data_IF_567599336709
#
_entry.id   IF_567599336709
#
_cell.length_a   1.000
_cell.length_b   1.000
_cell.length_c   1.000
_cell.angle_alpha   90.00
_cell.angle_beta   90.00
_cell.angle_gamma   90.00
#
_symmetry.space_group_name_H-M   'P 1'
#
loop_
_entity.id
_entity.type
_entity.pdbx_description
1 polymer ?
#
# COMPACT_ATOMS: atom_id res chain seq x y z
N UNK A 1 -13.26 15.28 11.76
CA UNK A 1 -14.27 14.42 11.26
C UNK A 1 -14.34 12.35 11.45
N UNK A 2 -15.58 12.38 11.16
CA UNK A 2 -16.14 10.63 11.62
C UNK A 2 -15.90 10.26 10.05
N UNK A 3 -14.48 9.58 9.96
CA UNK A 3 -13.64 9.13 8.52
C UNK A 3 -14.20 8.10 8.48
N UNK A 4 -14.94 7.42 9.46
CA UNK A 4 -15.59 5.84 8.90
C UNK A 4 -17.15 6.78 8.25
N UNK A 5 -18.04 7.19 8.74
CA UNK A 5 -19.03 7.55 8.21
C UNK A 5 -18.65 8.18 6.51
N UNK A 6 -17.67 9.40 6.88
CA UNK A 6 -17.04 9.73 5.89
C UNK A 6 -17.05 8.73 4.16
N UNK A 7 -16.10 7.62 4.64
CA UNK A 7 -15.86 7.25 3.81
C UNK A 7 -16.95 5.79 3.36
N UNK A 8 -17.99 5.60 3.93
CA UNK A 8 -19.26 4.75 4.05
C UNK A 8 -20.45 6.11 2.71
N UNK A 9 -20.33 7.01 3.38
CA UNK A 9 -20.62 7.81 2.54
C UNK A 9 -20.85 8.32 1.17
N UNK A 10 -19.43 8.60 1.10
CA UNK A 10 -18.48 8.84 -0.15
C UNK A 10 -18.76 7.33 -1.10
N UNK A 11 -18.51 6.16 -0.66
CA UNK A 11 -18.09 5.18 -1.48
C UNK A 11 -19.57 4.61 -1.74
N UNK A 12 -20.87 4.74 -1.32
CA UNK A 12 -22.70 4.95 -1.65
C UNK A 12 -22.68 5.69 -2.59
N UNK A 13 -21.82 7.17 -2.34
CA UNK A 13 -22.42 7.73 -3.64
C UNK A 13 -21.73 7.37 -4.99
N UNK A 14 -20.40 7.18 -5.12
CA UNK A 14 -19.90 6.42 -5.90
C UNK A 14 -20.50 5.17 -6.32
N UNK A 15 -20.80 4.56 -5.97
CA UNK A 15 -21.84 3.12 -6.74
C UNK A 15 -23.08 3.60 -7.44
N UNK A 16 -23.32 5.01 -6.93
CA UNK A 16 -24.36 5.19 -7.06
C UNK A 16 -24.64 5.79 -8.47
N UNK A 17 -23.31 6.34 -9.28
CA UNK A 17 -22.66 6.76 -10.66
C UNK A 17 -21.97 5.29 -11.49
N UNK A 18 -22.79 4.96 -12.39
CA UNK A 18 -22.43 3.84 -13.26
C UNK A 18 -20.34 4.37 -14.12
N UNK A 19 -21.02 5.58 -14.36
CA UNK A 19 -19.38 5.72 -14.95
C UNK A 19 -18.48 5.91 -14.08
N UNK A 20 -18.48 6.10 -12.41
CA UNK A 20 -17.21 6.05 -11.65
C UNK A 20 -17.48 4.65 -11.48
N UNK A 21 -18.50 3.97 -10.90
CA UNK A 21 -18.56 2.42 -10.21
C UNK A 21 -17.63 1.74 -11.50
N UNK A 22 -17.56 1.70 -12.84
CA UNK A 22 -16.70 1.11 -13.08
C UNK A 22 -15.35 0.63 -12.83
N UNK A 23 -15.18 1.59 -12.49
CA UNK A 23 -13.46 1.51 -11.94
C UNK A 23 -13.41 0.49 -10.36
N UNK A 24 -12.16 0.26 -10.20
CA UNK A 24 -12.11 -0.23 -8.66
C UNK A 24 -11.69 0.97 -7.62
N UNK A 25 -12.10 0.94 -6.28
CA UNK A 25 -11.72 1.92 -5.84
C UNK A 25 -10.66 1.52 -4.74
N UNK A 26 -9.85 2.12 -4.82
CA UNK A 26 -8.54 2.62 -3.37
C UNK A 26 -8.96 2.78 -2.27
N UNK A 27 -8.94 2.38 -0.82
CA UNK A 27 -9.30 2.56 0.32
C UNK A 27 -8.26 3.39 0.91
N UNK A 28 -7.99 4.02 1.51
CA UNK A 28 -6.88 5.39 1.95
C UNK A 28 -6.79 5.75 3.28
N UNK A 29 -6.37 5.26 4.07
CA UNK A 29 -6.68 5.26 5.81
C UNK A 29 -5.35 4.95 6.26
N UNK A 30 -4.77 5.60 7.51
CA UNK A 30 -3.97 5.02 8.14
C UNK A 30 -4.68 4.30 9.16
N UNK A 31 -6.32 4.46 9.62
CA UNK A 31 -6.89 3.74 10.52
C UNK A 31 -7.36 2.84 9.86
N UNK A 32 -7.64 1.50 10.27
CA UNK A 32 -7.41 0.23 10.13
C UNK A 32 -9.29 -0.11 9.84
N UNK A 33 -9.86 0.74 11.02
CA UNK A 33 -11.48 0.67 11.18
C UNK A 33 -12.41 1.40 10.09
N UNK A 34 -11.28 2.61 9.18
CA UNK A 34 -11.79 2.90 8.50
C UNK A 34 -11.70 1.91 6.81
N UNK A 35 -10.44 1.51 7.15
CA UNK A 35 -10.18 0.26 5.63
C UNK A 35 -11.47 -0.60 6.05
N UNK A 36 -11.82 -0.88 6.71
CA UNK A 36 -12.79 -1.94 7.04
C UNK A 36 -14.10 -1.27 6.56
N UNK A 37 -14.70 -0.61 7.31
CA UNK A 37 -15.81 -0.12 6.89
C UNK A 37 -15.94 0.33 5.61
N UNK A 38 -15.08 0.35 5.02
CA UNK A 38 -14.63 0.64 3.36
C UNK A 38 -15.15 -0.70 2.80
N UNK A 39 -14.44 -1.64 2.95
CA UNK A 39 -14.43 -2.69 2.33
C UNK A 39 -15.53 -3.88 2.47
N UNK A 40 -16.42 -3.78 3.76
CA UNK A 40 -17.99 -3.54 3.88
C UNK A 40 -18.89 -3.08 2.88
N UNK A 41 -18.65 -1.93 2.43
CA UNK A 41 -19.79 -1.01 1.11
C UNK A 41 -19.12 -2.02 -0.08
N UNK A 42 -17.94 -2.20 -0.01
CA UNK A 42 -17.30 -2.26 -1.95
C UNK A 42 -18.06 -3.51 -2.33
N UNK A 43 -18.73 -3.19 -3.43
CA UNK A 43 -19.42 -4.66 -4.47
C UNK A 43 -18.40 -5.41 -5.32
N UNK A 44 -17.32 -4.45 -5.67
CA UNK A 44 -16.58 -5.07 -6.67
C UNK A 44 -15.21 -5.57 -5.29
N UNK A 45 -13.79 -5.67 -6.43
CA UNK A 45 -12.43 -6.00 -6.14
C UNK A 45 -12.14 -4.62 -6.00
N UNK A 46 -11.94 -3.59 -4.76
CA UNK A 46 -10.81 -2.64 -3.88
C UNK A 46 -9.61 -3.11 -3.87
N UNK A 47 -8.81 -1.80 -3.65
CA UNK A 47 -7.56 -1.42 -3.20
C UNK A 47 -7.01 -1.28 -2.01
N UNK A 48 -6.53 -1.94 -1.22
CA UNK A 48 -6.66 -1.40 0.51
C UNK A 48 -4.97 -1.09 0.43
N UNK A 49 -5.13 0.78 0.71
CA UNK A 49 -4.45 1.59 0.82
C UNK A 49 -3.79 2.10 2.60
N UNK A 50 -2.67 1.23 3.51
CA UNK A 50 -2.23 0.16 2.97
C UNK A 50 -2.03 -0.44 4.12
N UNK A 51 -1.43 -1.33 4.62
CA UNK A 51 -1.08 -2.26 5.46
C UNK A 51 0.97 -2.18 5.31
N UNK A 52 1.37 -2.03 6.25
CA UNK A 52 3.07 -2.87 6.91
C UNK A 52 2.99 -3.23 8.06
N UNK A 53 4.78 -3.55 8.02
CA UNK A 53 5.87 -4.23 9.33
C UNK A 53 4.93 -3.01 10.52
N UNK A 54 4.88 -1.95 10.34
CA UNK A 54 5.10 -1.25 11.27
C UNK A 54 4.94 -1.45 12.71
N UNK A 55 3.54 -1.78 13.44
CA UNK A 55 3.28 -2.53 14.26
C UNK A 55 3.60 -4.08 15.08
N UNK A 56 4.39 -4.33 13.48
CA UNK A 56 5.11 -6.19 13.54
C UNK A 56 4.34 -6.57 12.82
N UNK A 57 5.08 -8.11 12.66
CA UNK A 57 4.17 -9.29 11.69
C UNK A 57 2.76 -9.52 12.11
N UNK A 58 2.54 -9.79 13.23
CA UNK A 58 1.00 -10.77 13.72
C UNK A 58 0.27 -9.67 13.31
N UNK A 59 0.44 -8.49 13.67
CA UNK A 59 -0.53 -7.47 13.17
C UNK A 59 -1.19 -7.07 11.26
N UNK A 60 0.19 -7.22 10.93
CA UNK A 60 0.08 -7.02 9.26
C UNK A 60 0.41 -8.52 8.77
N UNK A 61 -0.05 -9.51 8.85
CA UNK A 61 -0.19 -10.93 8.89
C UNK A 61 -1.98 -11.07 9.22
N UNK A 62 -2.57 -10.17 10.32
CA UNK A 62 -4.06 -10.22 10.56
C UNK A 62 -4.89 -9.50 9.38
N UNK A 63 -3.92 -8.13 9.60
CA UNK A 63 -5.06 -7.37 8.37
C UNK A 63 -4.72 -7.98 7.09
N UNK A 64 -3.61 -8.58 6.58
CA UNK A 64 -3.72 -9.34 5.65
C UNK A 64 -4.64 -10.09 5.38
N UNK A 65 -4.98 -11.17 6.09
CA UNK A 65 -6.18 -12.25 5.90
C UNK A 65 -7.47 -11.63 6.17
N UNK A 66 -7.59 -10.62 6.50
CA UNK A 66 -8.96 -9.89 6.32
C UNK A 66 -8.95 -9.49 4.73
N UNK A 67 -8.02 -8.25 4.83
CA UNK A 67 -7.99 -8.40 3.02
C UNK A 67 -8.06 -8.88 2.18
N UNK A 68 -7.59 -10.61 2.24
CA UNK A 68 -7.96 -11.81 1.53
C UNK A 68 -9.41 -11.97 1.49
N UNK A 69 -10.07 -12.21 2.83
CA UNK A 69 -11.15 -12.07 3.01
C UNK A 69 -12.19 -11.84 2.40
N UNK A 70 -11.77 -10.50 2.67
CA UNK A 70 -13.10 -9.02 1.33
C UNK A 70 -12.57 -9.58 0.01
N UNK A 71 -11.68 -10.16 -0.52
CA UNK A 71 -11.42 -10.53 -1.97
C UNK A 71 -10.50 -9.38 -2.70
N UNK A 72 -9.87 -8.44 -1.69
CA UNK A 72 -9.53 -7.03 -2.44
C UNK A 72 -7.49 -7.66 -2.81
N UNK A 73 -6.95 -6.20 -3.33
CA UNK A 73 -5.92 -6.50 -3.37
C UNK A 73 -5.29 -4.84 -2.44
N UNK A 74 -3.92 -5.37 -2.49
CA UNK A 74 -3.09 -4.85 -1.38
C UNK A 74 -1.93 -3.88 -1.71
N UNK A 75 -2.19 -2.50 -1.44
CA UNK A 75 -0.68 -1.91 -0.96
C UNK A 75 -0.36 -2.14 0.28
N UNK A 76 1.58 -2.51 0.10
CA UNK A 76 2.24 -2.74 1.20
C UNK A 76 3.49 -1.40 1.13
N UNK A 77 3.29 -0.78 2.42
CA UNK A 77 4.28 0.25 2.38
C UNK A 77 5.66 -0.25 2.90
N UNK A 78 6.85 0.19 1.88
CA UNK A 78 7.81 0.11 2.53
C UNK A 78 8.46 0.43 4.23
N UNK A 79 7.56 0.24 5.19
CA UNK A 79 7.83 0.59 7.17
C UNK A 79 7.45 -1.27 7.17
N UNK A 80 8.49 -0.61 8.29
CA UNK A 80 8.95 -2.52 9.17
C UNK A 80 9.10 -1.58 10.81
N UNK A 81 9.09 -2.14 11.52
CA UNK A 81 9.86 -1.95 12.67
C UNK A 81 10.76 -1.55 13.07
N UNK A 82 11.27 -0.48 12.49
CA UNK A 82 12.36 -0.33 12.66
C UNK A 82 12.34 1.24 11.58
N UNK A 83 11.20 1.42 11.20
CA UNK A 83 10.78 2.64 10.83
C UNK A 83 10.46 2.47 9.02
N UNK A 84 10.30 3.69 8.51
CA UNK A 84 10.41 4.04 6.59
C UNK A 84 11.32 3.53 6.13
N UNK A 85 11.54 2.63 5.29
CA UNK A 85 12.31 2.42 4.25
C UNK A 85 12.89 3.86 3.01
N UNK A 86 14.33 4.59 3.02
CA UNK A 86 14.43 5.68 2.35
C UNK A 86 16.00 5.02 1.77
N UNK A 87 16.50 3.72 2.03
CA UNK A 87 17.68 3.31 1.20
C UNK A 87 16.54 2.27 0.05
N UNK A 88 17.32 2.00 -0.39
CA UNK A 88 17.52 0.87 -1.83
C UNK A 88 17.21 -0.57 -0.93
N UNK A 89 18.18 -0.38 -0.70
CA UNK A 89 18.30 -1.67 0.36
C UNK A 89 17.19 -2.33 1.46
N UNK A 90 16.79 -1.08 2.11
CA UNK A 90 16.11 -0.82 3.35
C UNK A 90 14.68 -1.58 2.29
N UNK A 91 14.28 -1.01 1.30
CA UNK A 91 12.83 -0.84 0.55
C UNK A 91 12.96 -1.86 0.20
N UNK A 92 13.76 -2.79 -0.97
CA UNK A 92 13.89 -4.06 -1.69
C UNK A 92 13.75 -4.92 -0.16
N UNK A 93 14.50 -5.13 0.51
CA UNK A 93 14.71 -6.15 2.11
C UNK A 93 13.27 -5.99 2.83
N UNK A 94 12.55 -4.98 2.80
CA UNK A 94 11.00 -4.90 3.57
C UNK A 94 10.15 -5.58 2.51
N UNK A 95 10.42 -5.14 1.31
CA UNK A 95 9.21 -5.69 0.24
C UNK A 95 9.35 -7.12 0.27
N UNK A 96 10.65 -7.47 0.38
CA UNK A 96 11.22 -8.94 -0.12
C UNK A 96 10.27 -9.67 0.99
N UNK A 97 10.82 -9.08 2.64
CA UNK A 97 10.18 -10.24 3.93
C UNK A 97 8.50 -9.56 3.62
N UNK A 98 7.76 -8.64 3.24
CA UNK A 98 6.31 -8.78 3.30
C UNK A 98 5.75 -9.99 1.89
N UNK A 99 6.79 -9.72 0.85
CA UNK A 99 6.24 -10.93 -0.01
C UNK A 99 5.79 -12.43 0.43
N UNK A 100 6.69 -12.97 0.75
CA UNK A 100 7.40 -13.96 1.64
C UNK A 100 5.98 -14.32 2.72
N UNK A 101 5.53 -13.48 3.36
CA UNK A 101 4.84 -13.54 4.42
C UNK A 101 3.24 -13.29 3.96
N UNK A 102 3.40 -12.57 2.85
CA UNK A 102 1.63 -12.75 2.18
C UNK A 102 1.20 -13.85 1.47
N UNK A 103 2.56 -14.55 0.85
CA UNK A 103 2.07 -15.36 -0.34
C UNK A 103 2.27 -16.87 0.36
N UNK A 104 3.51 -16.90 1.71
CA UNK A 104 3.53 -18.60 2.61
C UNK A 104 2.89 -18.60 3.66
N UNK A 105 2.47 -17.44 4.13
CA UNK A 105 1.38 -17.38 5.65
C UNK A 105 -0.27 -16.70 5.64
N UNK A 106 -0.20 -16.34 4.63
CA UNK A 106 -1.72 -14.97 4.50
C UNK A 106 -2.45 -15.50 3.25
N UNK A 107 -1.74 -16.47 2.33
CA UNK A 107 -2.08 -17.21 1.16
C UNK A 107 -2.83 -16.36 0.10
N UNK A 108 -2.05 -14.82 0.01
CA UNK A 108 -2.14 -13.92 -1.44
C UNK A 108 -1.84 -14.22 -2.45
N UNK A 109 -2.27 -14.17 -3.19
CA UNK A 109 -2.12 -14.46 -4.77
C UNK A 109 -1.06 -12.88 -4.83
N UNK A 110 0.17 -13.02 -5.51
CA UNK A 110 1.16 -12.42 -5.90
C UNK A 110 0.68 -11.18 -6.66
N UNK A 111 -0.07 -11.53 -7.69
CA UNK A 111 -0.62 -10.69 -8.57
C UNK A 111 -1.70 -9.19 -7.88
N UNK A 112 -2.03 -9.61 -6.47
CA UNK A 112 -2.73 -9.01 -5.59
C UNK A 112 -1.95 -8.14 -4.54
N UNK A 113 -0.43 -7.95 -4.61
CA UNK A 113 0.57 -7.46 -4.11
C UNK A 113 0.56 -6.34 -4.59
N UNK A 114 0.78 -4.94 -4.25
CA UNK A 114 1.03 -3.61 -4.88
C UNK A 114 2.46 -3.26 -3.51
N UNK A 115 3.53 -3.90 -3.88
CA UNK A 115 4.40 -2.43 -3.39
C UNK A 115 4.29 -0.68 -3.17
N UNK A 116 4.79 -0.29 -2.13
CA UNK A 116 4.82 1.47 -1.96
C UNK A 116 6.40 1.35 -1.69
N UNK A 117 7.90 1.20 -2.53
CA UNK A 117 8.73 1.52 -1.50
C UNK A 117 9.44 2.95 -1.38
N UNK A 118 7.98 4.06 -1.35
CA UNK A 118 8.19 4.92 -0.56
C UNK A 118 8.50 6.03 -1.18
N UNK A 119 7.80 7.16 -1.96
CA UNK A 119 8.19 8.18 -2.78
C UNK A 119 8.12 9.58 -1.82
N UNK A 120 9.45 10.05 -1.37
CA UNK A 120 9.88 11.18 -1.01
C UNK A 120 9.83 12.46 -1.41
N UNK A 121 9.46 13.37 -0.78
CA UNK A 121 9.89 14.79 -1.52
C UNK A 121 11.62 15.17 -1.39
N UNK A 122 11.83 15.30 -2.60
CA UNK A 122 13.82 15.97 -2.77
C UNK A 122 13.28 17.90 -3.05
N UNK A 123 14.41 18.01 -3.11
CA UNK A 123 15.04 19.66 -2.93
C UNK A 123 14.73 20.25 -1.94
N UNK A 124 14.83 19.31 -0.82
CA UNK A 124 14.64 19.94 0.29
C UNK A 124 15.19 20.85 1.13
N UNK A 125 16.48 21.22 0.75
CA UNK A 125 17.50 21.64 1.34
C UNK A 125 18.64 20.97 2.34
N UNK A 126 18.19 19.44 2.51
CA UNK A 126 18.58 18.48 3.33
C UNK A 126 19.50 17.95 2.03
N UNK A 127 21.09 17.60 2.38
CA UNK A 127 21.18 17.05 1.26
C UNK A 127 21.15 14.93 1.01
N UNK A 128 20.79 14.52 2.65
CA UNK A 128 20.44 13.12 2.44
C UNK A 128 19.42 13.14 1.73
N UNK A 129 18.09 14.11 1.40
CA UNK A 129 17.27 13.55 0.45
C UNK A 129 17.31 13.52 -0.76
N UNK A 130 18.75 14.04 -1.62
CA UNK A 130 18.47 14.17 -2.47
C UNK A 130 18.83 13.03 -3.49
N UNK A 131 19.03 12.10 -2.97
CA UNK A 131 18.98 10.71 -3.56
C UNK A 131 17.43 9.64 -3.56
N UNK A 132 16.63 10.32 -3.28
CA UNK A 132 15.52 9.74 -2.54
C UNK A 132 14.94 9.00 -3.73
N UNK A 133 14.70 10.15 -4.95
CA UNK A 133 14.03 9.80 -6.08
C UNK A 133 14.56 8.43 -6.75
N UNK A 134 15.78 8.57 -7.19
CA UNK A 134 17.08 7.70 -7.70
C UNK A 134 16.32 6.22 -6.52
N UNK A 135 16.76 6.07 -5.19
CA UNK A 135 16.59 5.27 -4.93
C UNK A 135 15.29 4.64 -5.07
N UNK A 136 14.11 5.02 -5.17
CA UNK A 136 12.95 4.78 -5.90
C UNK A 136 12.84 3.87 -7.07
N UNK A 137 13.56 4.42 -7.78
CA UNK A 137 13.83 3.70 -9.13
C UNK A 137 14.32 2.85 -9.18
N UNK A 138 15.10 2.47 -8.90
CA UNK A 138 16.47 1.16 -8.38
C UNK A 138 15.35 0.50 -7.29
N UNK A 139 15.44 0.57 -6.62
CA UNK A 139 14.19 -0.16 -6.02
C UNK A 139 13.20 -0.85 -6.37
N UNK A 140 12.43 -0.02 -6.86
CA UNK A 140 11.43 -0.55 -8.01
C UNK A 140 11.76 -1.60 -8.98
N UNK A 141 13.44 -1.39 -9.58
CA UNK A 141 13.82 -2.55 -10.65
C UNK A 141 14.42 -3.50 -9.79
N UNK A 142 14.63 -3.37 -9.02
CA UNK A 142 15.07 -4.74 -8.29
C UNK A 142 13.89 -5.74 -6.96
N UNK A 143 12.72 -5.26 -6.70
CA UNK A 143 11.61 -5.45 -6.85
C UNK A 143 10.66 -6.14 -8.08
N UNK A 144 10.67 -5.34 -8.95
CA UNK A 144 10.25 -6.05 -10.34
C UNK A 144 11.05 -7.27 -10.80
N UNK A 145 12.27 -7.52 -10.74
CA UNK A 145 13.29 -8.47 -10.87
C UNK A 145 12.96 -9.50 -9.88
N UNK A 146 12.72 -9.45 -8.81
CA UNK A 146 12.86 -10.49 -7.49
C UNK A 146 11.84 -10.78 -7.04
N UNK A 147 10.47 -10.55 -7.13
CA UNK A 147 9.42 -10.60 -6.58
C UNK A 147 8.15 -10.85 -7.71
N UNK A 148 8.00 -11.86 -8.15
CA UNK A 148 7.44 -12.31 -9.47
C UNK A 148 6.05 -11.63 -9.02
N UNK A 149 4.92 -11.48 -10.42
CA UNK A 149 4.12 -11.14 -10.73
C UNK A 149 3.60 -9.38 -9.24
N UNK A 150 4.41 -9.31 -8.13
CA UNK A 150 4.14 -8.26 -7.68
C UNK A 150 3.93 -6.93 -8.70
N UNK A 151 2.87 -6.06 -8.26
CA UNK A 151 3.18 -4.62 -8.51
C UNK A 151 3.93 -3.76 -7.61
N UNK A 152 4.10 -1.96 -8.53
CA UNK A 152 4.69 -1.05 -7.75
C UNK A 152 4.00 -0.14 -7.98
N UNK A 153 3.77 0.60 -6.92
CA UNK A 153 3.26 2.10 -6.88
C UNK A 153 4.07 2.90 -6.25
N UNK A 154 3.63 4.08 -6.02
CA UNK A 154 4.12 5.31 -5.42
C UNK A 154 3.08 6.16 -5.45
N UNK A 155 2.94 7.20 -4.13
CA UNK A 155 2.50 8.67 -3.92
C UNK A 155 2.78 9.49 -5.13
N UNK A 156 2.76 9.66 -6.63
CA UNK A 156 4.21 10.32 -7.02
C UNK A 156 4.33 12.22 -6.92
N UNK A 157 2.83 12.49 -6.48
CA UNK A 157 2.70 14.10 -6.12
C UNK A 157 3.68 14.56 -5.00
N UNK A 158 4.50 13.46 -3.83
CA UNK A 158 5.20 13.42 -2.97
C UNK A 158 6.44 13.83 -3.08
N UNK A 159 6.98 13.40 -4.48
CA UNK A 159 8.72 14.18 -4.70
C UNK A 159 8.60 15.18 -5.18
N UNK A 160 7.33 16.46 -5.60
CA UNK A 160 7.55 17.62 -5.69
C UNK A 160 6.58 18.80 -4.74
N UNK A 161 6.84 18.23 -3.37
CA UNK A 161 6.60 18.74 -2.29
C UNK A 161 6.74 19.78 -1.73
N UNK A 162 8.25 20.24 -2.17
CA UNK A 162 8.95 21.26 -1.66
C UNK A 162 8.78 22.57 -2.93
#
# INVERSE_FOLDING_TARGET
LDSEAAMVRFLNLVAAEPDIARVPVMLDSSKWSVIEAGLKCLQGKGVVNSISMKEGEEIFLERAREVRRYGAAVVVMAFDEQGQADTVERRVAICGRAYHLLTERAGFSPEDIIFDPNIFAIATGIEEHNGYALAFIEATRLIKERLPYALVSGGVSNVSFS
#
